data_IF_723384118528
#
_entry.id   IF_723384118528
#
_cell.length_a   1.000
_cell.length_b   1.000
_cell.length_c   1.000
_cell.angle_alpha   90.00
_cell.angle_beta   90.00
_cell.angle_gamma   90.00
#
_symmetry.space_group_name_H-M   'P 1'
#
loop_
_entity.id
_entity.type
_entity.pdbx_description
1 polymer ?
#
# COMPACT_ATOMS: atom_id res chain seq x y z
N UNK A 1 2.70 33.46 -1.06
CA UNK A 1 2.30 32.36 0.12
C UNK A 1 3.70 32.09 0.63
N UNK A 2 3.53 32.73 2.07
CA UNK A 2 4.99 32.23 3.01
C UNK A 2 4.73 30.76 3.43
N UNK A 3 5.63 29.80 3.18
CA UNK A 3 5.40 28.62 3.66
C UNK A 3 6.22 28.28 4.87
N UNK A 4 5.84 28.42 6.11
CA UNK A 4 6.90 27.99 7.12
C UNK A 4 6.62 26.19 7.56
N UNK A 5 7.46 25.90 7.57
CA UNK A 5 7.43 24.22 8.28
C UNK A 5 8.18 24.65 9.43
N UNK A 6 7.25 23.45 10.44
CA UNK A 6 7.08 23.56 12.15
C UNK A 6 7.52 22.38 12.33
N UNK A 7 7.77 22.40 14.15
CA UNK A 7 7.66 20.94 14.11
C UNK A 7 6.36 20.24 14.81
N UNK A 8 6.47 19.11 15.62
CA UNK A 8 4.87 18.92 15.67
C UNK A 8 3.83 19.65 16.90
N UNK A 9 5.07 20.40 18.19
CA UNK A 9 4.75 21.05 19.12
C UNK A 9 4.19 22.29 18.66
N UNK A 10 4.84 23.24 18.14
CA UNK A 10 4.32 24.57 16.90
C UNK A 10 3.20 24.14 16.24
N UNK A 11 3.09 23.32 15.10
CA UNK A 11 2.09 22.85 14.49
C UNK A 11 0.69 22.84 15.33
N UNK A 12 0.76 22.20 16.82
CA UNK A 12 0.12 22.27 17.46
C UNK A 12 -0.57 23.46 18.70
N UNK A 13 0.71 24.23 18.60
CA UNK A 13 0.10 25.58 19.06
C UNK A 13 -0.30 26.65 18.02
N UNK A 14 -0.05 26.54 16.73
CA UNK A 14 -0.63 27.29 16.09
C UNK A 14 -2.07 26.76 15.79
N UNK A 15 -2.74 25.59 15.43
CA UNK A 15 -3.93 25.07 15.79
C UNK A 15 -4.91 25.58 16.71
N UNK A 16 -3.80 25.37 18.26
CA UNK A 16 -4.80 26.05 18.69
C UNK A 16 -4.84 27.29 19.37
N UNK A 17 -3.98 28.30 19.19
CA UNK A 17 -4.28 29.53 18.87
C UNK A 17 -5.21 29.61 17.23
N UNK A 18 -5.22 29.51 16.47
CA UNK A 18 -6.23 29.78 15.15
C UNK A 18 -7.68 28.94 16.18
N UNK A 19 -8.27 27.91 16.32
CA UNK A 19 -9.60 27.91 17.24
C UNK A 19 -9.76 29.01 17.78
N UNK A 20 -8.59 28.74 19.14
CA UNK A 20 -9.00 29.60 20.42
C UNK A 20 -9.03 31.24 19.77
N UNK A 21 -9.12 32.10 19.28
CA UNK A 21 -8.61 33.20 17.91
C UNK A 21 -10.05 33.01 17.17
N UNK A 22 -10.70 31.83 17.23
CA UNK A 22 -11.82 32.33 15.56
C UNK A 22 -11.26 31.84 14.71
N UNK A 23 -10.39 32.00 14.45
CA UNK A 23 -10.13 32.21 13.27
C UNK A 23 -9.97 30.91 12.09
N UNK A 24 -10.40 31.26 11.11
CA UNK A 24 -11.05 30.30 10.04
C UNK A 24 -10.00 29.67 9.78
N UNK A 25 -9.91 28.12 9.62
CA UNK A 25 -8.83 27.36 8.95
C UNK A 25 -9.26 26.42 8.12
N UNK A 26 -7.92 26.07 7.12
CA UNK A 26 -8.19 24.63 6.51
C UNK A 26 -7.10 23.46 7.01
N UNK A 27 -7.73 22.22 7.21
CA UNK A 27 -6.39 21.62 7.67
C UNK A 27 -6.29 20.02 6.43
N UNK A 28 -5.25 20.19 6.06
CA UNK A 28 -5.15 19.47 5.04
C UNK A 28 -4.17 18.30 5.97
N UNK A 29 -4.78 17.00 5.73
CA UNK A 29 -4.48 15.84 6.44
C UNK A 29 -3.95 14.55 5.12
N UNK A 30 -2.38 14.34 5.28
CA UNK A 30 -2.28 13.29 4.16
C UNK A 30 -1.02 12.04 4.88
N UNK A 31 -1.74 11.23 5.20
CA UNK A 31 -0.82 10.07 6.49
C UNK A 31 -0.21 10.84 7.34
N UNK A 32 0.96 10.82 7.76
CA UNK A 32 2.04 11.79 8.82
C UNK A 32 2.15 13.46 8.56
N UNK A 33 1.93 13.45 7.42
CA UNK A 33 2.13 15.04 6.99
C UNK A 33 1.28 16.07 7.27
N UNK A 34 0.85 16.89 7.59
CA UNK A 34 -0.27 17.96 7.51
C UNK A 34 -0.22 19.12 7.50
N UNK A 35 -0.97 20.15 6.70
CA UNK A 35 -0.73 21.41 6.21
C UNK A 35 -2.04 22.09 7.25
N UNK A 36 -1.83 23.22 7.64
CA UNK A 36 -2.69 23.86 8.11
C UNK A 36 -3.00 25.19 7.48
N UNK A 37 -3.65 25.89 6.42
CA UNK A 37 -3.62 26.95 6.10
C UNK A 37 -4.85 28.08 6.45
N UNK A 38 -4.57 28.96 7.21
CA UNK A 38 -4.80 29.90 7.62
C UNK A 38 -5.83 31.07 6.45
N UNK A 39 -7.08 31.99 7.03
CA UNK A 39 -7.63 33.08 6.53
C UNK A 39 -6.91 33.83 5.87
N UNK A 40 -5.73 34.23 6.79
CA UNK A 40 -5.04 35.22 6.89
C UNK A 40 -3.85 34.84 5.16
N UNK A 41 -4.00 33.32 4.59
CA UNK A 41 -2.86 32.83 3.97
C UNK A 41 -2.01 32.98 4.00
N UNK A 42 -1.79 32.52 5.50
CA UNK A 42 -0.76 32.01 5.88
C UNK A 42 -0.78 30.55 6.06
N UNK A 43 0.34 29.52 5.56
CA UNK A 43 0.38 28.17 5.45
C UNK A 43 1.66 27.93 6.50
N UNK A 44 1.51 26.66 7.70
CA UNK A 44 1.85 26.05 8.38
C UNK A 44 2.25 24.48 7.58
N UNK A 45 3.52 23.92 7.68
CA UNK A 45 3.96 22.91 7.21
C UNK A 45 4.61 21.80 8.33
N UNK A 46 3.56 20.75 8.69
CA UNK A 46 4.01 19.55 9.40
C UNK A 46 4.80 19.09 8.24
N UNK A 47 5.51 18.64 8.23
CA UNK A 47 6.25 17.43 7.56
C UNK A 47 7.32 16.76 8.55
N UNK A 48 7.19 15.12 8.86
CA UNK A 48 7.32 14.25 9.37
C UNK A 48 8.54 13.77 8.79
N UNK A 49 9.14 14.17 7.48
CA UNK A 49 10.34 13.66 6.90
C UNK A 49 11.82 14.35 7.56
N UNK A 50 11.47 15.27 8.78
CA UNK A 50 13.03 16.02 9.93
C UNK A 50 13.20 14.82 10.53
N UNK A 51 12.46 13.63 10.47
CA UNK A 51 13.15 12.45 11.32
C UNK A 51 13.82 11.35 10.63
N UNK A 52 13.68 12.19 9.20
CA UNK A 52 14.33 10.97 7.88
C UNK A 52 15.72 11.23 7.75
N UNK A 53 16.04 12.20 7.93
CA UNK A 53 17.62 13.33 7.60
C UNK A 53 19.20 12.85 8.41
N UNK A 54 18.70 12.69 9.13
CA UNK A 54 19.58 12.44 10.53
C UNK A 54 19.63 10.61 10.72
N UNK A 55 20.47 9.88 9.96
CA UNK A 55 21.51 9.14 9.89
C UNK A 55 21.83 7.87 9.37
N UNK A 56 23.31 8.31 9.16
CA UNK A 56 24.47 7.55 7.94
C UNK A 56 24.57 5.73 8.59
N UNK A 57 23.10 5.28 9.53
CA UNK A 57 22.83 3.86 9.72
C UNK A 57 22.12 3.35 9.05
N UNK A 58 21.95 1.80 8.34
CA UNK A 58 21.33 1.39 7.93
C UNK A 58 20.41 0.62 9.40
N UNK A 59 19.36 1.38 9.91
CA UNK A 59 18.76 0.77 10.85
C UNK A 59 17.63 -0.09 10.45
N UNK A 60 17.83 -1.17 10.40
CA UNK A 60 16.76 -2.30 9.53
C UNK A 60 15.58 -2.14 10.37
N UNK A 61 15.41 -1.65 11.44
CA UNK A 61 14.18 -1.80 12.22
C UNK A 61 13.59 0.01 12.27
N UNK A 62 14.65 0.83 11.76
CA UNK A 62 13.68 2.07 11.74
C UNK A 62 12.30 2.10 10.43
N UNK A 63 10.96 2.31 10.47
CA UNK A 63 10.15 2.79 9.67
C UNK A 63 10.79 4.08 8.81
N UNK A 64 11.96 4.35 9.12
CA UNK A 64 12.22 5.85 8.08
C UNK A 64 12.70 4.73 6.91
N UNK A 65 12.54 5.86 5.27
CA UNK A 65 13.01 5.39 4.50
C UNK A 65 14.23 6.03 4.39
N UNK A 66 15.16 5.28 3.43
CA UNK A 66 16.50 5.47 2.97
C UNK A 66 16.62 7.16 2.78
N UNK A 67 17.41 8.19 3.81
CA UNK A 67 17.47 9.85 2.79
C UNK A 67 18.08 9.76 1.55
N UNK A 68 18.95 8.77 1.22
CA UNK A 68 19.42 9.08 0.20
C UNK A 68 18.40 7.88 -1.02
N UNK A 69 17.82 7.64 -1.02
CA UNK A 69 16.34 6.94 -1.74
C UNK A 69 15.52 7.91 -1.96
N UNK A 70 15.13 8.68 -1.18
CA UNK A 70 13.52 9.31 -1.57
C UNK A 70 13.51 10.36 -2.66
N UNK A 71 14.76 10.70 -3.32
CA UNK A 71 15.20 11.24 -4.49
C UNK A 71 14.26 10.60 -6.08
N UNK A 72 14.15 9.02 -5.70
CA UNK A 72 13.53 8.43 -6.72
C UNK A 72 12.42 8.27 -6.49
N UNK A 73 11.89 8.69 -5.40
CA UNK A 73 10.18 8.64 -5.64
C UNK A 73 9.97 9.78 -6.42
N UNK A 74 10.45 10.75 -6.47
CA UNK A 74 10.36 12.37 -7.34
C UNK A 74 10.71 11.55 -8.86
N UNK A 75 12.15 11.20 -8.88
CA UNK A 75 12.08 10.13 -10.20
C UNK A 75 11.20 9.48 -10.91
N UNK A 76 10.53 8.49 -10.39
CA UNK A 76 9.33 7.76 -10.64
C UNK A 76 7.60 8.50 -10.90
N UNK A 77 7.79 9.71 -9.89
CA UNK A 77 6.62 10.34 -10.58
C UNK A 77 6.77 11.37 -11.83
N UNK A 78 8.23 12.03 -12.05
CA UNK A 78 8.59 12.85 -13.00
C UNK A 78 8.46 11.81 -14.21
N UNK A 79 9.35 10.54 -14.11
CA UNK A 79 9.09 9.74 -15.31
C UNK A 79 7.51 9.44 -16.07
N UNK A 80 6.92 8.78 -15.48
CA UNK A 80 5.10 9.10 -15.72
C UNK A 80 4.21 10.33 -16.27
N UNK A 81 4.82 11.27 -15.45
CA UNK A 81 4.73 12.46 -15.99
C UNK A 81 4.91 13.12 -17.45
N UNK A 82 6.17 13.09 -17.21
CA UNK A 82 6.79 13.65 -18.56
C UNK A 82 6.30 12.94 -19.99
N UNK A 83 6.28 11.48 -19.86
CA UNK A 83 6.30 10.71 -20.73
C UNK A 83 4.60 10.45 -21.03
N UNK A 84 3.84 11.42 -20.53
CA UNK A 84 2.03 10.66 -20.59
C UNK A 84 1.29 9.41 -19.92
N UNK A 85 2.30 8.73 -19.44
CA UNK A 85 2.04 7.27 -19.06
C UNK A 85 0.71 6.92 -17.93
N UNK A 86 0.47 8.62 -17.45
CA UNK A 86 -1.02 8.38 -16.58
C UNK A 86 -2.28 8.73 -17.70
N UNK A 87 -2.03 9.30 -18.97
CA UNK A 87 -2.85 9.61 -19.51
C UNK A 87 -3.28 8.02 -20.16
N UNK A 88 -2.86 7.17 -20.69
CA UNK A 88 -2.93 6.27 -21.77
C UNK A 88 -4.36 5.71 -21.23
N UNK A 89 -4.36 5.39 -19.69
CA UNK A 89 -5.35 4.44 -19.01
C UNK A 89 -6.50 4.90 -18.78
N UNK A 90 -6.97 6.18 -18.93
CA UNK A 90 -8.07 6.77 -18.46
C UNK A 90 -9.37 6.25 -18.96
N UNK A 91 -9.08 5.46 -19.86
CA UNK A 91 -10.68 4.94 -20.97
C UNK A 91 -10.94 2.93 -20.20
N UNK A 92 -9.84 2.30 -19.79
CA UNK A 92 -10.47 1.32 -18.68
C UNK A 92 -10.23 1.14 -17.55
N UNK A 93 -10.11 2.02 -16.88
CA UNK A 93 -10.09 2.34 -14.95
C UNK A 93 -10.71 1.39 -14.94
N UNK A 94 -10.42 0.60 -14.02
CA UNK A 94 -11.59 0.23 -13.15
C UNK A 94 -11.51 0.74 -11.92
N UNK A 95 -13.01 1.28 -11.91
CA UNK A 95 -12.88 1.89 -10.02
C UNK A 95 -11.96 1.16 -9.16
N UNK A 96 -11.53 1.51 -8.28
CA UNK A 96 -10.82 0.88 -6.52
C UNK A 96 -12.02 -0.18 -6.13
N UNK A 97 -12.95 0.02 -6.02
CA UNK A 97 -14.15 -0.72 -5.59
C UNK A 97 -14.48 -2.57 -5.89
N UNK A 98 -13.90 -2.46 -7.49
CA UNK A 98 -13.82 -3.78 -8.13
C UNK A 98 -12.64 -4.33 -7.43
N UNK A 99 -11.85 -3.83 -7.22
CA UNK A 99 -10.30 -4.37 -6.84
C UNK A 99 -10.31 -5.21 -5.41
N UNK A 100 -10.92 -6.57 -4.77
CA UNK A 100 -10.43 -7.40 -3.66
C UNK A 100 -9.03 -7.50 -4.03
N UNK A 101 -8.53 -6.51 -2.36
CA UNK A 101 -7.25 -6.81 -1.84
C UNK A 101 -6.89 -8.06 -1.51
N UNK A 102 -8.68 -8.78 -0.43
CA UNK A 102 -8.93 -10.16 0.12
C UNK A 102 -10.23 -10.77 -0.71
N UNK A 103 -10.37 -12.27 -0.77
CA UNK A 103 -11.02 -13.27 -0.60
C UNK A 103 -10.56 -14.67 0.34
N UNK A 104 -11.54 -15.02 0.86
CA UNK A 104 -11.61 -16.54 1.41
C UNK A 104 -13.01 -17.35 1.11
N UNK A 105 -12.82 -18.77 0.99
CA UNK A 105 -13.35 -19.49 0.69
C UNK A 105 -14.74 -19.77 1.75
N UNK A 106 -15.85 -18.88 0.99
CA UNK A 106 -16.71 -18.55 1.83
C UNK A 106 -17.96 -20.15 2.77
N UNK A 107 -17.19 -21.25 1.99
CA UNK A 107 -17.38 -22.49 3.00
C UNK A 107 -17.14 -22.59 3.84
N UNK A 108 -15.88 -21.94 4.48
CA UNK A 108 -15.22 -21.93 5.78
C UNK A 108 -15.91 -21.08 7.08
N UNK A 109 -15.94 -21.95 7.80
CA UNK A 109 -16.77 -21.25 8.71
C UNK A 109 -15.65 -21.08 10.10
N UNK A 110 -15.88 -19.93 11.08
CA UNK A 110 -15.29 -20.15 12.12
C UNK A 110 -14.81 -21.57 13.18
N UNK A 111 -13.82 -21.57 13.31
CA UNK A 111 -13.32 -22.69 14.29
C UNK A 111 -12.78 -23.63 13.13
N UNK A 112 -12.97 -23.68 11.95
CA UNK A 112 -12.12 -24.15 10.69
C UNK A 112 -10.95 -24.26 10.57
N UNK A 113 -9.87 -24.58 9.98
CA UNK A 113 -8.39 -25.08 10.42
C UNK A 113 -7.96 -25.78 9.12
N UNK A 114 -6.51 -25.24 8.50
CA UNK A 114 -6.01 -26.34 7.82
C UNK A 114 -4.60 -26.27 8.14
N UNK A 115 -4.29 -27.53 8.39
CA UNK A 115 -2.77 -28.18 8.71
C UNK A 115 -2.08 -28.06 7.43
N UNK A 116 -1.08 -28.13 7.05
CA UNK A 116 0.42 -28.99 5.97
C UNK A 116 -0.19 -27.79 4.87
N UNK A 117 -0.68 -26.61 5.06
CA UNK A 117 -0.84 -25.88 3.71
C UNK A 117 0.06 -24.82 3.55
N UNK A 118 0.10 -24.03 2.04
CA UNK A 118 0.84 -23.34 1.56
C UNK A 118 0.74 -22.15 1.11
N UNK A 119 1.50 -20.80 1.70
CA UNK A 119 1.18 -19.69 0.20
C UNK A 119 2.22 -19.57 -0.13
N UNK A 120 1.56 -19.01 -1.41
CA UNK A 120 2.55 -18.16 -2.83
C UNK A 120 2.35 -16.71 -2.91
N UNK A 121 3.27 -16.40 -2.99
CA UNK A 121 3.83 -14.74 -2.79
C UNK A 121 4.21 -14.14 -3.85
N UNK A 122 3.97 -13.25 -4.46
CA UNK A 122 4.27 -12.45 -6.03
C UNK A 122 5.71 -11.73 -5.57
N UNK A 123 6.42 -12.18 -5.77
CA UNK A 123 8.24 -10.93 -5.72
C UNK A 123 7.96 -10.22 -6.45
N UNK A 124 7.54 -8.95 -5.65
CA UNK A 124 7.57 -7.24 -5.94
C UNK A 124 6.39 -7.06 -6.67
N UNK A 125 5.43 -7.43 -6.55
CA UNK A 125 4.09 -7.36 -6.94
C UNK A 125 3.90 -6.05 -7.70
N UNK A 126 3.98 -5.00 -6.79
CA UNK A 126 3.44 -3.53 -7.32
C UNK A 126 3.89 -2.91 -8.27
N UNK A 127 5.47 -3.48 -8.11
CA UNK A 127 6.82 -2.58 -9.13
C UNK A 127 6.68 -3.31 -10.37
N UNK A 128 6.88 -5.11 -10.12
CA UNK A 128 6.54 -5.74 -11.58
C UNK A 128 5.22 -5.55 -11.73
N UNK A 129 4.42 -5.26 -11.48
CA UNK A 129 2.76 -4.86 -12.23
C UNK A 129 2.82 -3.53 -13.38
N UNK A 130 3.75 -2.90 -12.46
CA UNK A 130 3.64 -1.76 -12.95
C UNK A 130 4.78 -1.51 -14.37
N UNK A 131 5.78 -1.66 -14.56
CA UNK A 131 6.75 -2.47 -15.04
C UNK A 131 6.26 -3.13 -16.28
N UNK A 132 5.27 -4.23 -16.17
CA UNK A 132 4.15 -5.13 -16.91
C UNK A 132 3.73 -4.21 -17.84
N UNK A 133 3.24 -3.25 -17.28
CA UNK A 133 2.09 -2.32 -17.52
C UNK A 133 2.16 -0.89 -18.36
N UNK A 134 4.30 -1.23 -18.49
CA UNK A 134 4.58 0.04 -19.30
C UNK A 134 4.86 1.85 -18.62
N UNK A 135 4.42 1.45 -16.93
CA UNK A 135 4.85 2.69 -16.30
C UNK A 135 6.26 2.73 -16.08
N UNK A 136 6.66 2.03 -15.99
CA UNK A 136 8.41 2.08 -15.57
C UNK A 136 9.44 1.85 -17.24
N UNK A 137 10.34 2.64 -17.65
CA UNK A 137 11.25 2.36 -18.13
C UNK A 137 11.62 0.71 -18.00
N UNK A 138 12.48 -0.04 -19.14
CA UNK A 138 13.38 -1.32 -18.37
C UNK A 138 14.87 -0.63 -17.33
N UNK A 139 15.17 0.41 -17.34
CA UNK A 139 16.20 1.01 -16.77
C UNK A 139 15.87 1.73 -15.62
N UNK A 140 14.51 2.12 -15.45
CA UNK A 140 13.80 3.08 -14.39
C UNK A 140 13.96 1.17 -13.18
N UNK A 141 13.19 0.58 -13.56
CA UNK A 141 12.12 -1.00 -13.19
C UNK A 141 13.82 -1.75 -12.48
N UNK A 142 14.53 -1.39 -13.64
CA UNK A 142 15.80 -2.61 -12.74
C UNK A 142 16.64 -1.50 -11.98
N UNK A 143 16.77 -0.22 -11.74
CA UNK A 143 17.30 1.03 -10.74
C UNK A 143 16.39 0.93 -9.46
N UNK A 144 14.91 0.33 -9.70
CA UNK A 144 14.35 0.18 -8.90
C UNK A 144 14.81 -0.92 -7.82
N UNK A 145 15.02 -1.89 -8.47
CA UNK A 145 15.58 -3.12 -7.86
C UNK A 145 16.82 -2.87 -7.08
N UNK A 146 17.55 -1.95 -6.97
CA UNK A 146 18.83 -1.44 -6.26
C UNK A 146 18.66 -0.99 -5.20
N UNK A 147 17.31 0.01 -4.98
CA UNK A 147 16.31 0.74 -3.41
C UNK A 147 15.97 -0.31 -2.91
N UNK A 148 15.57 0.37 -1.59
CA UNK A 148 15.03 -0.43 -0.54
C UNK A 148 13.27 -0.91 -0.84
N UNK A 149 12.99 -1.76 -0.59
CA UNK A 149 11.48 -2.51 -0.84
C UNK A 149 10.79 -1.36 -0.28
N UNK A 150 10.75 -1.02 0.69
CA UNK A 150 10.21 0.06 0.99
C UNK A 150 9.83 1.56 0.04
N UNK A 151 10.85 1.83 -0.40
CA UNK A 151 11.00 3.04 -1.42
C UNK A 151 10.05 2.82 -2.62
N UNK A 152 10.31 1.67 -3.60
CA UNK A 152 9.45 1.03 -4.30
C UNK A 152 8.08 1.04 -4.06
N UNK A 153 7.94 0.30 -2.67
CA UNK A 153 6.25 0.62 -2.58
C UNK A 153 5.78 1.74 -2.35
N UNK A 154 6.78 2.88 -1.72
CA UNK A 154 5.93 4.19 -1.62
C UNK A 154 6.13 5.21 -2.96
N UNK A 155 6.71 4.80 -3.78
CA UNK A 155 6.73 5.32 -5.50
C UNK A 155 5.52 5.39 -6.15
N UNK A 156 4.50 4.19 -5.89
CA UNK A 156 3.46 3.79 -6.32
C UNK A 156 2.45 4.22 -5.46
N UNK A 157 2.77 4.30 -4.31
CA UNK A 157 1.56 4.14 -3.25
C UNK A 157 1.22 5.57 -2.68
N UNK A 158 2.55 6.57 -3.09
CA UNK A 158 1.98 7.94 -3.37
C UNK A 158 0.82 8.44 -4.28
N UNK A 159 0.90 7.66 -5.69
CA UNK A 159 -0.27 8.36 -6.61
C UNK A 159 -1.45 7.74 -5.66
N UNK A 160 -1.55 6.91 -4.31
CA UNK A 160 -3.22 7.20 -4.30
C UNK A 160 -2.99 7.73 -2.82
N UNK A 161 -2.39 8.30 -2.44
CA UNK A 161 -2.41 8.99 -1.09
C UNK A 161 -3.62 10.10 -0.92
N UNK A 162 -4.97 9.61 -0.84
CA UNK A 162 -5.92 10.64 -0.65
C UNK A 162 -5.49 11.98 0.55
N UNK A 163 -6.19 13.24 0.42
CA UNK A 163 -5.75 14.13 1.07
C UNK A 163 -7.03 14.67 1.98
N UNK A 164 -7.31 13.90 3.01
CA UNK A 164 -8.20 14.69 4.01
C UNK A 164 -8.94 16.41 4.20
N UNK A 165 -9.68 16.21 4.24
CA UNK A 165 -9.64 17.88 4.57
C UNK A 165 -10.71 18.57 5.67
N UNK A 166 -10.41 18.68 6.48
CA UNK A 166 -10.87 19.35 8.09
C UNK A 166 -10.91 21.07 7.85
N UNK A 167 -11.83 21.72 7.95
CA UNK A 167 -12.28 23.23 8.03
C UNK A 167 -12.65 23.53 9.34
N UNK A 168 -12.45 24.72 9.48
CA UNK A 168 -13.17 25.71 10.76
C UNK A 168 -13.33 26.50 10.41
N UNK A 169 -14.06 26.89 10.80
CA UNK A 169 -15.83 28.16 10.46
C UNK A 169 -15.08 29.57 11.12
N UNK A 170 -14.69 29.20 12.11
CA UNK A 170 -14.73 30.44 13.58
C UNK A 170 -15.09 29.79 14.48
N UNK A 171 -16.05 28.71 14.62
CA UNK A 171 -17.07 28.39 15.85
C UNK A 171 -16.65 26.61 15.70
N UNK A 172 -16.64 25.88 14.77
CA UNK A 172 -16.58 24.26 14.86
C UNK A 172 -16.10 24.06 13.95
N UNK A 173 -15.31 22.81 13.75
CA UNK A 173 -15.00 21.85 12.61
C UNK A 173 -15.96 20.82 12.05
N UNK A 174 -15.40 20.62 10.74
CA UNK A 174 -16.54 20.15 9.83
C UNK A 174 -15.29 19.38 8.47
N UNK A 175 -15.65 18.35 8.20
CA UNK A 175 -15.36 17.27 7.37
C UNK A 175 -15.59 18.09 6.09
N UNK A 176 -14.40 18.72 5.15
CA UNK A 176 -14.64 18.63 3.59
C UNK A 176 -14.52 17.21 2.92
N UNK A 177 -14.58 17.71 1.75
CA UNK A 177 -14.16 16.98 0.34
C UNK A 177 -13.05 16.30 0.48
N UNK A 178 -12.45 15.00 0.97
CA UNK A 178 -11.43 14.52 0.57
C UNK A 178 -10.50 15.23 -0.62
N UNK A 179 -9.52 15.70 -1.13
CA UNK A 179 -8.62 15.48 -2.12
C UNK A 179 -8.35 14.07 -2.93
N UNK A 180 -8.65 13.75 -4.20
CA UNK A 180 -8.26 12.89 -4.57
C UNK A 180 -6.57 13.22 -5.39
N UNK A 181 -5.98 11.88 -5.51
CA UNK A 181 -4.88 12.20 -5.89
C UNK A 181 -4.74 11.96 -7.65
N UNK A 182 -4.28 13.29 -8.42
CA UNK A 182 -4.43 13.13 -9.96
C UNK A 182 -4.45 11.97 -10.52
N UNK A 183 -3.43 11.04 -9.63
CA UNK A 183 -2.70 9.61 -10.33
C UNK A 183 -3.09 8.92 -9.70
N UNK A 184 -4.09 8.63 -8.78
CA UNK A 184 -4.62 7.23 -8.20
C UNK A 184 -4.96 5.79 -9.08
N UNK A 185 -5.27 6.38 -10.21
CA UNK A 185 -5.85 4.83 -11.34
C UNK A 185 -4.76 4.36 -11.94
N UNK A 186 -2.93 5.23 -11.20
CA UNK A 186 -2.16 4.36 -11.54
C UNK A 186 -2.11 3.59 -11.11
N UNK A 187 -1.75 3.48 -9.32
CA UNK A 187 -1.74 2.94 -8.34
C UNK A 187 -2.96 1.28 -8.78
N UNK A 188 -3.84 2.15 -8.67
CA UNK A 188 -4.99 1.24 -9.00
C UNK A 188 -4.84 -0.05 -10.13
N UNK A 189 -4.35 0.60 -10.86
CA UNK A 189 -3.93 -0.71 -12.57
C UNK A 189 -3.65 -1.50 -12.14
N UNK A 190 -2.02 -1.04 -11.50
CA UNK A 190 -1.16 -2.26 -10.78
C UNK A 190 -1.93 -3.55 -9.91
N UNK A 191 -2.71 -2.49 -9.21
CA UNK A 191 -3.17 -3.87 -8.01
C UNK A 191 -4.52 -4.55 -8.95
N UNK A 192 -5.40 -3.64 -9.84
CA UNK A 192 -5.79 -4.60 -11.35
C UNK A 192 -5.31 -5.90 -11.49
N UNK A 193 -4.21 -5.96 -12.10
CA UNK A 193 -3.42 -6.72 -12.62
C UNK A 193 -3.02 -7.92 -11.71
N UNK A 194 -2.48 -7.20 -10.86
CA UNK A 194 -2.24 -8.24 -9.27
C UNK A 194 -3.37 -8.99 -8.83
N UNK A 195 -4.64 -8.31 -8.68
CA UNK A 195 -6.16 -9.01 -8.53
C UNK A 195 -6.70 -9.64 -9.29
N UNK A 196 -6.76 -9.78 -11.02
CA UNK A 196 -6.98 -10.51 -11.97
C UNK A 196 -6.23 -11.75 -11.38
N UNK A 197 -4.63 -11.93 -11.74
CA UNK A 197 -3.48 -12.66 -11.11
C UNK A 197 -4.51 -13.60 -10.14
N UNK A 198 -4.07 -13.27 -8.91
CA UNK A 198 -5.27 -13.90 -7.84
C UNK A 198 -6.35 -14.45 -7.76
N UNK A 199 -7.65 -13.73 -8.62
CA UNK A 199 -8.48 -14.13 -9.11
C UNK A 199 -8.60 -15.65 -9.59
N UNK A 200 -7.58 -15.23 -10.74
CA UNK A 200 -7.39 -16.87 -11.67
C UNK A 200 -7.04 -17.94 -10.91
N UNK A 201 -6.14 -17.65 -9.89
CA UNK A 201 -5.26 -18.85 -9.15
C UNK A 201 -6.68 -19.13 -8.26
N UNK A 202 -7.56 -18.31 -7.80
CA UNK A 202 -8.65 -18.54 -7.25
C UNK A 202 -9.49 -20.03 -7.90
N UNK A 203 -9.93 -19.11 -9.16
CA UNK A 203 -10.64 -19.90 -10.24
C UNK A 203 -9.92 -21.50 -10.62
N UNK A 204 -8.77 -21.34 -10.68
CA UNK A 204 -7.91 -22.37 -11.14
C UNK A 204 -7.90 -24.15 -10.05
N UNK A 205 -7.79 -23.72 -8.73
CA UNK A 205 -6.92 -24.67 -7.56
C UNK A 205 -8.83 -25.04 -6.69
N UNK A 206 -10.05 -24.58 -7.11
CA UNK A 206 -11.09 -24.72 -6.94
C UNK A 206 -11.36 -24.70 -5.37
N UNK A 207 -11.16 -26.39 -5.25
CA UNK A 207 -11.64 -26.66 -3.66
C UNK A 207 -10.33 -26.65 -3.00
N UNK A 208 -9.18 -26.83 -3.14
CA UNK A 208 -8.02 -26.46 -2.91
C UNK A 208 -7.45 -24.61 -2.35
N UNK A 209 -8.70 -23.85 -2.79
CA UNK A 209 -8.38 -22.46 -2.19
C UNK A 209 -8.75 -22.54 -0.90
N UNK A 210 -7.97 -21.43 -0.48
CA UNK A 210 -8.15 -21.40 1.52
C UNK A 210 -8.67 -19.60 1.15
N UNK A 211 -8.07 -18.92 1.23
CA UNK A 211 -7.91 -17.22 0.82
C UNK A 211 -6.63 -16.88 -0.24
N UNK A 212 -7.00 -15.50 -0.18
CA UNK A 212 -5.83 -14.92 -0.41
C UNK A 212 -5.72 -13.27 -0.16
N UNK A 213 -4.95 -12.43 0.51
CA UNK A 213 -4.51 -11.36 0.83
C UNK A 213 -3.35 -11.08 0.27
N UNK A 214 -3.98 -9.64 -0.61
CA UNK A 214 -3.28 -8.29 -1.69
C UNK A 214 -2.68 -9.72 -2.65
N UNK A 215 -1.46 -9.77 -2.40
CA UNK A 215 -0.22 -10.51 -3.49
C UNK A 215 -0.09 -12.10 -3.18
N UNK A 216 -0.52 -12.53 -2.06
CA UNK A 216 0.02 -13.67 -1.44
C UNK A 216 -1.60 -14.79 -1.82
N UNK A 217 -1.70 -16.07 -2.27
CA UNK A 217 -2.42 -16.56 -1.87
C UNK A 217 -2.60 -18.19 -1.03
N UNK A 218 -3.54 -18.21 -0.73
CA UNK A 218 -3.18 -19.91 0.07
C UNK A 218 -3.71 -20.79 -0.17
N UNK A 219 -3.58 -22.03 -0.10
CA UNK A 219 -3.89 -23.66 -0.72
C UNK A 219 -3.78 -24.75 0.11
N UNK A 220 -4.43 -25.74 -0.12
CA UNK A 220 -4.41 -26.75 0.95
C UNK A 220 -3.28 -28.31 0.51
N UNK A 221 -2.88 -27.85 -0.74
CA UNK A 221 -1.68 -28.49 -1.29
C UNK A 221 -0.61 -28.70 -2.23
N UNK A 222 0.14 -29.42 -2.55
CA UNK A 222 1.29 -28.87 -3.79
C UNK A 222 0.91 -28.87 -5.16
N UNK A 223 -0.13 -29.87 -5.54
CA UNK A 223 -0.48 -29.18 -6.59
C UNK A 223 -1.44 -27.94 -7.07
N UNK A 224 -1.80 -27.83 -6.49
CA UNK A 224 -2.66 -26.16 -5.75
C UNK A 224 -1.28 -24.96 -5.94
N UNK A 225 -0.66 -25.64 -5.25
CA UNK A 225 0.90 -24.50 -5.50
C UNK A 225 1.71 -24.43 -7.08
N UNK A 226 1.81 -25.35 -7.52
CA UNK A 226 2.31 -25.34 -9.42
C UNK A 226 1.48 -24.72 -10.14
N UNK A 227 0.03 -24.94 -10.04
CA UNK A 227 -1.09 -24.63 -11.04
C UNK A 227 -1.10 -23.03 -10.53
N UNK A 228 -1.18 -22.42 -8.82
CA UNK A 228 -0.91 -21.02 -8.72
C UNK A 228 0.59 -20.38 -9.27
N UNK A 229 1.39 -21.22 -9.34
CA UNK A 229 2.97 -20.54 -9.69
C UNK A 229 2.78 -20.32 -11.34
N UNK A 230 2.35 -21.37 -12.16
CA UNK A 230 2.33 -21.32 -13.32
C UNK A 230 1.55 -20.04 -13.88
N UNK A 231 -0.13 -19.97 -13.27
CA UNK A 231 -1.17 -18.66 -13.99
C UNK A 231 0.05 -17.19 -13.29
N UNK A 232 0.59 -17.28 -12.31
CA UNK A 232 1.15 -16.20 -11.51
C UNK A 232 2.80 -15.74 -12.86
N UNK A 233 3.36 -16.87 -13.59
CA UNK A 233 4.29 -16.92 -14.60
C UNK A 233 2.99 -16.10 -15.98
N UNK A 234 2.30 -16.90 -16.46
CA UNK A 234 1.55 -16.38 -17.24
C UNK A 234 0.85 -14.85 -17.20
N UNK A 235 1.05 -14.16 -15.90
CA UNK A 235 0.53 -12.97 -15.42
C UNK A 235 2.03 -12.12 -15.53
N UNK A 236 2.75 -12.38 -15.85
CA UNK A 236 4.57 -11.98 -15.90
C UNK A 236 5.03 -11.91 -14.30
N UNK A 237 4.56 -12.55 -13.34
CA UNK A 237 5.17 -12.52 -12.15
C UNK A 237 5.83 -13.70 -11.49
N UNK A 238 6.77 -13.61 -11.26
CA UNK A 238 7.54 -14.21 -10.51
C UNK A 238 7.58 -14.59 -8.95
N UNK A 239 7.38 -15.91 -8.32
CA UNK A 239 6.45 -15.88 -6.79
C UNK A 239 7.61 -17.07 -6.09
N UNK A 240 7.58 -17.09 -5.05
CA UNK A 240 7.78 -17.88 -3.93
C UNK A 240 7.12 -18.64 -2.92
N UNK A 241 7.46 -19.80 -2.51
CA UNK A 241 6.17 -20.34 -1.52
C UNK A 241 6.87 -20.46 -0.48
N UNK A 242 5.78 -20.52 0.69
CA UNK A 242 6.11 -20.68 2.31
C UNK A 242 5.00 -22.23 2.69
N UNK A 243 5.46 -22.27 3.55
CA UNK A 243 5.01 -23.48 4.23
C UNK A 243 4.32 -23.09 5.37
N UNK A 244 3.24 -23.19 5.72
CA UNK A 244 1.97 -22.62 6.69
C UNK A 244 1.56 -24.32 7.74
N UNK A 245 1.87 -24.11 8.52
CA UNK A 245 1.51 -25.23 9.71
C UNK A 245 0.37 -25.28 9.67
N UNK A 246 -0.04 -24.42 10.14
CA UNK A 246 -1.70 -24.15 10.50
C UNK A 246 -2.08 -22.48 9.95
N UNK A 247 -3.59 -22.77 9.25
CA UNK A 247 -4.39 -21.71 8.51
C UNK A 247 -5.40 -22.13 10.12
N UNK A 248 -6.04 -20.56 10.56
CA UNK A 248 -7.19 -21.00 11.02
C UNK A 248 -8.23 -19.78 10.99
N UNK A 249 -9.47 -19.76 11.31
CA UNK A 249 -10.81 -19.06 10.83
C UNK A 249 -11.16 -18.59 12.04
N UNK A 250 -10.91 -17.39 12.68
CA UNK A 250 -11.82 -17.01 13.97
C UNK A 250 -12.34 -15.99 13.60
N UNK A 251 -13.29 -15.80 14.59
CA UNK A 251 -14.49 -14.64 14.09
C UNK A 251 -14.21 -12.98 14.02
N UNK A 252 -12.86 -12.40 14.37
CA UNK A 252 -12.11 -11.59 13.94
C UNK A 252 -11.28 -11.62 13.04
N UNK A 253 -10.89 -12.54 12.06
CA UNK A 253 -10.21 -12.93 11.21
C UNK A 253 -10.10 -14.00 10.88
N UNK A 254 -8.48 -14.41 9.85
CA UNK A 254 -7.76 -15.73 10.00
C UNK A 254 -6.70 -15.63 10.28
N UNK A 255 -5.92 -16.78 10.88
CA UNK A 255 -4.74 -16.67 11.79
C UNK A 255 -3.93 -17.86 10.77
N UNK A 256 -2.77 -17.16 10.33
CA UNK A 256 -1.67 -18.26 10.10
C UNK A 256 -0.39 -18.50 10.63
N UNK A 257 -0.06 -19.48 10.66
CA UNK A 257 0.97 -20.07 11.29
C UNK A 257 2.16 -20.40 9.93
N UNK A 258 3.58 -19.52 9.25
CA UNK A 258 3.99 -19.69 8.24
C UNK A 258 5.32 -19.90 8.87
N UNK A 259 5.74 -20.73 8.29
CA UNK A 259 7.36 -20.58 8.27
C UNK A 259 8.10 -19.33 7.99
N UNK A 260 9.14 -18.75 8.33
CA UNK A 260 9.97 -17.92 7.97
C UNK A 260 11.24 -18.63 7.87
N UNK A 261 11.87 -18.73 6.52
CA UNK A 261 13.14 -18.89 6.47
C UNK A 261 14.36 -17.95 6.78
N UNK A 262 14.15 -16.58 7.12
CA UNK A 262 15.03 -15.55 7.28
C UNK A 262 15.25 -15.72 8.90
N UNK A 263 14.12 -16.08 9.32
CA UNK A 263 13.98 -16.20 10.87
C UNK A 263 14.30 -17.93 11.61
N UNK A 264 14.25 -18.53 10.67
CA UNK A 264 14.55 -20.16 11.31
C UNK A 264 13.39 -20.69 12.19
N UNK A 265 12.29 -20.23 11.85
CA UNK A 265 10.92 -20.32 12.98
C UNK A 265 9.87 -19.89 12.20
N UNK A 266 8.48 -20.39 13.15
CA UNK A 266 7.36 -20.37 12.74
C UNK A 266 6.79 -19.03 13.15
N UNK A 267 6.33 -18.34 12.23
CA UNK A 267 5.66 -16.91 12.32
C UNK A 267 4.62 -16.62 12.60
N UNK A 268 3.66 -16.58 13.27
CA UNK A 268 2.37 -16.16 13.26
C UNK A 268 1.77 -14.48 12.77
N UNK A 269 1.16 -14.47 12.15
CA UNK A 269 0.22 -13.45 10.92
C UNK A 269 -1.49 -13.43 11.21
N UNK A 270 -2.05 -12.32 11.48
CA UNK A 270 -3.23 -11.99 12.16
C UNK A 270 -4.01 -11.05 11.13
N UNK A 271 -4.90 -11.98 10.00
CA UNK A 271 -5.43 -10.79 9.03
C UNK A 271 -6.98 -10.74 9.42
N UNK A 272 -6.93 -9.48 9.94
CA UNK A 272 -8.06 -8.96 10.70
C UNK A 272 -9.28 -8.81 9.42
N UNK A 273 -10.40 -9.60 9.48
CA UNK A 273 -11.76 -9.70 8.72
C UNK A 273 -12.70 -10.48 9.67
N UNK A 274 -14.11 -9.84 9.13
CA UNK A 274 -15.17 -10.25 9.69
C UNK A 274 -15.27 -11.42 8.66
N UNK A 275 -15.36 -12.48 9.64
CA UNK A 275 -15.73 -14.13 8.63
C UNK A 275 -17.51 -14.30 9.93
N UNK A 276 -18.03 -13.95 8.33
CA UNK A 276 -19.28 -14.27 8.35
C UNK A 276 -20.23 -15.35 8.72
#
# INVERSE_FOLDING_TARGET
>A
MRKCFVNKNEFKARLNMAAHNKQPYELLMQGNSKTLNLSDGTSYYLYSLRKSLDTEKKDLNSDRLPANEIYFIGQVKKHIMDNGLHKSIEKNYKHKDMIKFISYNENMGIGEFFDDSYCIDITGAYWRSAYNQGYLSKSLYEKGLTVDKRVRLACLGTFAKTVSVINFDGEKEYFGNDIKPKFEHVFFNAANLIYKCMNACRKAVKDDYIFYWTDCVYVKNKEAVDICRGIMLEHGFDSHEDYCKRISFEHNGIRVNKWSEKKDKFEEKFYGIMID
#
